data_IF_168592589407
#
_entry.id   IF_168592589407
#
_cell.length_a   1.000
_cell.length_b   1.000
_cell.length_c   1.000
_cell.angle_alpha   90.00
_cell.angle_beta   90.00
_cell.angle_gamma   90.00
#
_symmetry.space_group_name_H-M   'P 1'
#
loop_
_entity.id
_entity.type
_entity.pdbx_description
1 polymer ?
#
# COMPACT_ATOMS: atom_id res chain seq x y z
N UNK A 1 -1.51 -11.96 -3.35
CA UNK A 1 -0.75 -11.00 -3.55
C UNK A 1 0.10 -9.65 -2.10
N UNK A 2 -1.25 -9.59 -2.13
CA UNK A 2 -1.66 -8.13 -0.71
C UNK A 2 -1.53 -8.62 0.89
N UNK A 3 -0.84 -10.25 0.54
CA UNK A 3 -0.72 -10.73 2.06
C UNK A 3 0.78 -10.24 1.94
N UNK A 4 1.64 -9.76 1.08
CA UNK A 4 3.12 -9.67 1.06
C UNK A 4 3.55 -7.90 1.78
N UNK A 5 2.32 -7.26 1.53
CA UNK A 5 2.18 -5.79 2.28
C UNK A 5 2.01 -5.84 3.96
N UNK A 6 2.76 -5.17 4.36
CA UNK A 6 2.58 -4.85 5.82
C UNK A 6 1.20 -4.72 6.35
N UNK A 7 0.78 -4.88 7.27
CA UNK A 7 -0.95 -4.71 7.56
C UNK A 7 -1.17 -2.98 7.39
N UNK A 8 -0.03 -2.02 7.72
CA UNK A 8 -0.32 -0.33 7.21
C UNK A 8 -0.39 -0.42 6.12
N UNK A 9 0.45 -0.76 4.87
CA UNK A 9 0.60 -0.48 3.76
C UNK A 9 -0.92 -1.15 3.11
N UNK A 10 -1.02 -2.18 3.29
CA UNK A 10 -2.56 -3.08 3.29
C UNK A 10 -3.92 -1.92 3.42
N UNK A 11 -3.77 -1.87 4.47
CA UNK A 11 -5.07 -0.75 4.94
C UNK A 11 -4.87 1.00 4.03
N UNK A 12 -3.75 1.10 3.41
CA UNK A 12 -3.59 2.27 2.78
C UNK A 12 -3.87 2.16 1.50
N UNK A 13 -3.54 1.04 0.95
CA UNK A 13 -3.57 0.71 -0.29
C UNK A 13 -5.99 0.67 -0.23
N UNK A 14 -6.12 -0.29 0.60
CA UNK A 14 -7.58 -0.50 0.90
C UNK A 14 -8.05 0.84 0.90
N UNK A 15 -7.65 1.58 1.43
CA UNK A 15 -8.22 3.04 1.27
C UNK A 15 -8.31 3.98 -0.23
N UNK A 16 -7.50 3.79 -0.69
CA UNK A 16 -7.58 4.16 -2.01
C UNK A 16 -8.85 3.55 -2.86
N UNK A 17 -8.83 2.15 -2.57
CA UNK A 17 -9.69 1.15 -3.36
C UNK A 17 -11.09 1.63 -3.08
N UNK A 18 -11.45 2.05 -1.88
CA UNK A 18 -12.69 2.25 -1.78
C UNK A 18 -13.10 3.56 -2.19
N UNK A 19 -11.84 4.58 -2.21
CA UNK A 19 -12.33 5.84 -3.18
C UNK A 19 -12.23 5.92 -4.41
N UNK A 20 -11.36 4.54 -5.29
CA UNK A 20 -11.46 4.61 -6.61
C UNK A 20 -12.95 4.04 -6.63
N UNK A 21 -13.27 3.21 -6.65
CA UNK A 21 -14.32 2.18 -6.78
C UNK A 21 -15.75 3.10 -6.76
N UNK A 22 -16.10 3.92 -5.39
CA UNK A 22 -17.23 4.38 -5.42
C UNK A 22 -17.22 5.52 -6.12
N UNK A 23 -16.46 6.35 -6.20
CA UNK A 23 -16.25 7.54 -6.80
C UNK A 23 -17.52 8.70 -5.80
N UNK A 24 -17.63 8.44 -4.91
CA UNK A 24 -18.39 9.32 -3.81
C UNK A 24 -17.43 9.94 -2.64
N UNK A 25 -18.09 10.78 -1.94
CA UNK A 25 -17.98 11.23 -0.56
C UNK A 25 -17.91 10.32 -0.08
N UNK A 26 -16.79 10.15 1.60
CA UNK A 26 -16.90 9.36 2.73
C UNK A 26 -16.37 9.94 4.15
N UNK A 27 -17.23 9.81 4.73
CA UNK A 27 -16.70 10.29 6.14
C UNK A 27 -15.83 9.45 6.58
N UNK A 28 -14.98 10.35 7.72
CA UNK A 28 -13.54 9.60 8.19
C UNK A 28 -14.01 8.64 9.05
N UNK A 29 -15.41 8.87 9.84
CA UNK A 29 -15.65 6.99 10.73
C UNK A 29 -16.26 6.33 10.17
N UNK A 30 -16.73 6.35 8.38
CA UNK A 30 -17.45 5.40 7.73
C UNK A 30 -16.25 4.77 6.96
N UNK A 31 -15.03 5.21 6.94
CA UNK A 31 -13.63 4.82 6.14
C UNK A 31 -13.14 3.84 7.60
N UNK A 32 -12.96 4.34 8.56
CA UNK A 32 -12.53 3.71 9.87
C UNK A 32 -13.20 2.54 10.54
N UNK A 33 -14.34 2.76 10.15
CA UNK A 33 -15.61 1.26 10.32
C UNK A 33 -15.35 -0.05 9.06
N UNK A 34 -15.33 0.83 7.59
CA UNK A 34 -14.84 -0.01 6.76
C UNK A 34 -13.17 -0.98 6.96
N UNK A 35 -12.50 -0.28 7.40
CA UNK A 35 -10.77 -0.61 7.25
C UNK A 35 -10.72 -1.15 8.71
N UNK A 36 -11.49 -1.02 9.19
CA UNK A 36 -11.29 -1.66 10.83
C UNK A 36 -10.60 -1.21 11.41
N UNK A 37 -10.11 0.21 11.58
CA UNK A 37 -9.39 0.98 12.55
C UNK A 37 -9.69 2.41 12.89
N UNK A 38 -8.83 3.07 13.96
CA UNK A 38 -9.35 4.35 14.09
C UNK A 38 -9.83 5.75 13.08
N UNK A 39 -10.14 6.16 13.12
CA UNK A 39 -10.57 7.96 12.33
C UNK A 39 -8.91 8.59 12.40
N UNK A 40 -8.22 8.38 13.44
CA UNK A 40 -7.14 8.91 14.00
C UNK A 40 -5.92 8.22 12.63
N UNK A 41 -6.16 6.71 12.53
CA UNK A 41 -5.45 5.91 11.60
C UNK A 41 -6.13 6.43 10.09
N UNK A 42 -6.78 6.30 9.87
CA UNK A 42 -7.51 7.04 8.69
C UNK A 42 -6.89 8.45 8.12
N UNK A 43 -6.91 9.40 9.04
CA UNK A 43 -6.48 10.65 9.10
C UNK A 43 -4.82 10.64 8.82
N UNK A 44 -4.02 9.84 9.28
CA UNK A 44 -2.77 9.37 8.83
C UNK A 44 -2.12 8.54 7.76
N UNK A 45 -3.13 7.90 7.48
CA UNK A 45 -2.87 6.86 6.17
C UNK A 45 -3.60 7.98 4.90
N UNK A 46 -4.47 8.53 5.00
CA UNK A 46 -5.06 9.91 4.14
C UNK A 46 -3.32 10.86 4.12
N UNK A 47 -3.08 11.37 4.94
CA UNK A 47 -1.85 12.35 4.71
C UNK A 47 -0.81 11.62 4.18
N UNK A 48 -0.52 10.27 4.45
CA UNK A 48 0.51 9.85 3.71
C UNK A 48 -0.06 9.07 2.14
N UNK A 49 -1.06 8.79 1.78
CA UNK A 49 -1.13 8.42 0.53
C UNK A 49 -1.33 9.92 -0.47
N UNK A 50 -1.56 11.22 0.03
CA UNK A 50 -1.63 12.28 -0.33
C UNK A 50 -0.10 12.53 -0.62
N UNK A 51 0.89 12.40 0.42
CA UNK A 51 2.04 12.58 -0.18
C UNK A 51 2.87 11.97 -1.15
N UNK A 52 2.13 10.38 -1.47
CA UNK A 52 2.88 9.36 -2.18
C UNK A 52 2.49 9.50 -3.54
N UNK A 53 1.51 10.17 -3.61
CA UNK A 53 0.46 10.51 -4.92
C UNK A 53 0.03 11.75 -5.12
N UNK A 54 1.01 12.73 -5.71
CA UNK A 54 1.00 14.04 -5.09
C UNK A 54 0.10 14.40 -6.69
N UNK A 55 0.06 13.46 -7.80
CA UNK A 55 -1.22 14.31 -8.95
C UNK A 55 -2.91 13.25 -8.70
N UNK A 56 -2.54 12.34 -7.66
CA UNK A 56 -4.08 12.16 -7.19
C UNK A 56 -5.16 13.10 -6.58
N UNK A 57 -6.04 13.84 -7.09
CA UNK A 57 -6.66 14.37 -6.30
C UNK A 57 -8.04 14.35 -5.42
N UNK A 58 -7.28 14.78 -4.14
CA UNK A 58 -8.15 14.31 -3.19
C UNK A 58 -9.09 15.93 -2.76
N UNK A 59 -10.59 15.69 -2.62
CA UNK A 59 -11.40 16.78 -2.14
C UNK A 59 -11.57 16.49 -0.63
N UNK A 60 -11.88 17.67 0.36
CA UNK A 60 -12.15 17.56 1.05
C UNK A 60 -13.03 18.75 1.83
N UNK A 61 -14.49 18.11 2.78
CA UNK A 61 -15.78 19.11 3.05
C UNK A 61 -16.29 18.25 3.83
N UNK A 62 -17.05 19.25 4.26
CA UNK A 62 -17.60 18.97 5.51
C UNK A 62 -18.53 17.34 5.45
N UNK A 63 -18.64 17.15 4.08
CA UNK A 63 -18.98 15.14 3.62
C UNK A 63 -18.19 14.86 3.65
N UNK A 64 -17.48 15.07 3.99
CA UNK A 64 -15.80 13.75 4.10
C UNK A 64 -15.19 14.31 2.55
N UNK A 65 -14.50 12.72 2.57
CA UNK A 65 -13.13 12.97 1.44
C UNK A 65 -13.83 12.39 -0.09
N UNK A 66 -12.95 12.71 -1.02
CA UNK A 66 -13.29 11.84 -1.86
C UNK A 66 -12.14 11.99 -3.01
N UNK A 67 -12.13 11.36 -3.89
CA UNK A 67 -10.73 11.69 -5.08
C UNK A 67 -11.66 11.63 -6.18
N UNK A 68 -10.97 12.31 -7.46
CA UNK A 68 -11.60 12.79 -8.10
C UNK A 68 -10.89 12.88 -9.89
N UNK A 69 -11.50 12.58 -10.66
CA UNK A 69 -10.67 12.74 -12.17
C UNK A 69 -9.81 11.88 -12.25
N UNK A 70 -9.80 10.38 -11.74
CA UNK A 70 -9.34 9.15 -11.38
C UNK A 70 -9.65 8.18 -12.79
N UNK A 71 -8.70 7.31 -13.19
CA UNK A 71 -9.19 6.32 -14.36
C UNK A 71 -8.53 4.84 -14.44
N UNK A 72 -8.67 3.97 -14.56
CA UNK A 72 -7.93 2.82 -14.38
C UNK A 72 -6.34 2.73 -14.68
N UNK A 73 -5.71 3.51 -15.25
CA UNK A 73 -4.14 3.49 -14.69
C UNK A 73 -3.62 4.21 -13.82
N UNK A 74 -4.66 5.16 -12.99
CA UNK A 74 -4.13 5.15 -12.02
C UNK A 74 -4.41 4.52 -10.67
N UNK A 75 -5.18 3.57 -10.95
CA UNK A 75 -5.32 2.45 -9.99
C UNK A 75 -4.42 1.48 -10.35
N UNK A 76 -3.68 1.21 -11.05
CA UNK A 76 -3.01 0.69 -11.71
C UNK A 76 -1.33 0.88 -11.02
N UNK A 77 -1.21 2.19 -11.34
CA UNK A 77 0.22 3.01 -10.52
C UNK A 77 0.08 2.69 -9.01
N UNK A 78 -1.32 3.05 -8.68
CA UNK A 78 -1.14 3.03 -6.97
C UNK A 78 -0.68 1.46 -6.41
N UNK A 79 -1.37 0.09 -7.43
CA UNK A 79 -1.00 -0.83 -6.79
C UNK A 79 0.76 -1.37 -7.30
N UNK A 80 1.21 -0.43 -8.18
CA UNK A 80 2.70 -1.14 -8.32
C UNK A 80 3.43 0.11 -6.92
N UNK A 81 3.22 0.84 -6.91
CA UNK A 81 3.71 1.47 -5.73
C UNK A 81 4.09 1.10 -4.60
N UNK A 82 2.28 0.34 -4.10
CA UNK A 82 2.53 -0.06 -2.96
C UNK A 82 3.38 -1.73 -3.09
N UNK A 83 2.97 -2.59 -4.13
CA UNK A 83 4.33 -3.56 -4.31
C UNK A 83 5.56 -3.78 -4.34
N UNK A 84 5.98 -2.38 -5.29
CA UNK A 84 7.39 -2.15 -5.25
C UNK A 84 7.78 -1.50 -4.34
N UNK A 85 7.28 -1.48 -3.34
CA UNK A 85 7.60 -0.59 -2.03
C UNK A 85 7.45 -1.29 -0.83
N UNK A 86 7.23 -2.65 -0.94
CA UNK A 86 6.68 -4.27 -0.06
C UNK A 86 8.59 -4.79 -0.36
N UNK A 87 9.31 -5.11 1.09
CA UNK A 87 10.38 -5.75 0.79
C UNK A 87 10.01 -7.29 0.82
N UNK A 88 8.59 -7.67 1.03
CA UNK A 88 8.55 -9.02 0.90
C UNK A 88 8.06 -9.02 -1.10
N UNK A 89 7.09 -8.31 -1.37
CA UNK A 89 7.48 -8.35 -2.79
C UNK A 89 8.80 -8.27 -4.07
N UNK A 90 9.45 -6.88 -3.16
CA UNK A 90 11.00 -7.12 -3.82
C UNK A 90 12.17 -8.18 -3.77
N UNK A 91 11.95 -8.89 -2.62
CA UNK A 91 12.54 -10.39 -2.05
C UNK A 91 11.82 -11.33 -3.53
N UNK A 92 10.93 -11.40 -3.29
CA UNK A 92 10.17 -12.44 -4.09
C UNK A 92 10.38 -12.12 -5.16
N UNK A 93 10.03 -11.20 -5.97
CA UNK A 93 10.71 -10.75 -7.17
C UNK A 93 12.38 -10.79 -7.53
N UNK A 94 13.09 -10.53 -6.69
CA UNK A 94 14.43 -11.05 -6.53
C UNK A 94 14.56 -12.48 -6.95
N UNK A 95 13.81 -13.32 -6.16
CA UNK A 95 13.85 -14.78 -6.11
C UNK A 95 13.79 -14.98 -8.01
N UNK A 96 12.70 -14.71 -7.93
CA UNK A 96 11.75 -15.25 -9.33
C UNK A 96 12.96 -15.09 -10.69
N UNK A 97 13.75 -13.51 -10.55
CA UNK A 97 14.10 -12.89 -11.64
C UNK A 97 16.12 -13.49 -12.08
N UNK A 98 15.97 -13.85 -10.15
CA UNK A 98 17.71 -14.74 -9.95
C UNK A 98 17.26 -16.11 -9.45
N UNK A 99 16.84 -17.15 -10.39
CA UNK A 99 16.73 -18.94 -10.18
C UNK A 99 18.20 -19.20 -9.26
N UNK A 100 17.87 -20.08 -8.58
CA UNK A 100 19.38 -20.62 -7.83
C UNK A 100 20.05 -19.49 -6.55
N UNK A 101 19.57 -18.54 -6.33
CA UNK A 101 20.58 -17.50 -5.26
C UNK A 101 20.55 -18.16 -4.52
N UNK A 102 21.72 -18.25 -3.40
CA UNK A 102 21.76 -18.49 -2.34
C UNK A 102 21.13 -17.10 -1.40
N UNK A 103 20.63 -17.84 0.24
CA UNK A 103 19.73 -17.17 0.86
C UNK A 103 21.33 -15.38 1.02
N UNK A 104 22.91 -16.13 1.31
CA UNK A 104 23.09 -14.94 1.74
C UNK A 104 23.46 -14.16 0.70
N UNK A 105 23.43 -14.53 -0.57
CA UNK A 105 22.85 -12.92 -1.77
C UNK A 105 21.88 -12.13 -1.26
N UNK A 106 20.79 -12.86 -0.97
CA UNK A 106 19.30 -12.15 -0.74
C UNK A 106 19.48 -11.39 0.41
N UNK A 107 20.01 -11.72 1.50
CA UNK A 107 20.67 -11.39 2.77
C UNK A 107 21.13 -9.96 2.70
N UNK A 108 22.32 -9.90 1.58
CA UNK A 108 23.37 -9.06 0.67
C UNK A 108 22.53 -8.15 0.07
N UNK A 109 22.02 -8.23 -0.86
CA UNK A 109 21.14 -7.47 -1.81
C UNK A 109 20.43 -6.76 -0.50
N UNK A 110 19.40 -7.11 0.62
CA UNK A 110 18.39 -6.09 1.09
C UNK A 110 19.08 -6.12 2.34
N UNK A 111 19.77 -5.79 2.53
CA UNK A 111 20.69 -5.43 3.79
C UNK A 111 20.06 -6.36 5.13
N UNK A 112 19.49 -7.17 5.14
CA UNK A 112 19.27 -8.26 5.98
C UNK A 112 19.82 -9.07 6.81
N UNK A 113 19.52 -9.69 8.00
CA UNK A 113 20.07 -10.89 8.28
C UNK A 113 19.44 -11.66 7.78
N UNK A 114 19.70 -13.32 8.04
CA UNK A 114 19.82 -14.49 7.80
C UNK A 114 18.23 -14.96 8.33
N UNK A 115 18.07 -14.85 9.80
CA UNK A 115 17.21 -14.41 10.72
C UNK A 115 15.34 -13.84 10.04
N UNK A 116 16.18 -12.05 9.75
CA UNK A 116 15.02 -11.57 8.92
C UNK A 116 14.46 -12.17 7.66
N UNK A 117 15.40 -12.43 6.66
CA UNK A 117 14.99 -12.75 5.80
C UNK A 117 14.04 -13.82 5.97
N UNK A 118 14.38 -15.28 7.10
CA UNK A 118 13.39 -16.55 6.86
C UNK A 118 12.14 -16.65 7.33
N UNK A 119 11.86 -14.60 8.42
CA UNK A 119 10.80 -14.64 8.78
C UNK A 119 10.07 -14.08 7.53
N UNK A 120 10.50 -13.38 6.59
CA UNK A 120 10.46 -12.52 5.38
C UNK A 120 9.53 -14.01 4.89
N UNK A 121 9.67 -14.62 4.35
CA UNK A 121 9.87 -15.98 3.64
C UNK A 121 9.22 -17.24 3.99
N UNK A 122 9.04 -17.56 5.26
CA UNK A 122 7.70 -18.26 6.50
C UNK A 122 6.55 -18.02 6.17
#
# INVERSE_FOLDING_TARGET
MRDLLSKKSHRQLELLELLFEHKRWFHRSELAELLNCTERAVKDDLSHVKSAFPDLIFHSSTNGIRIINTDDSDIEMVYHHFFKHSTHFSILEFIFFNEGCQAESICKEFYISSSSLYRIIS
#
